data_IF_967239542890
#
_entry.id   IF_967239542890
#
_cell.length_a   1.000
_cell.length_b   1.000
_cell.length_c   1.000
_cell.angle_alpha   90.00
_cell.angle_beta   90.00
_cell.angle_gamma   90.00
#
_symmetry.space_group_name_H-M   'P 1'
#
loop_
_entity.id
_entity.type
_entity.pdbx_description
1 polymer ?
#
# COMPACT_ATOMS: atom_id res chain seq x y z
N UNK A 1 -6.03 -13.42 11.79
CA UNK A 1 -6.66 -12.33 11.54
C UNK A 1 -5.87 -10.88 12.19
N UNK A 2 -6.04 -9.74 11.00
CA UNK A 2 -4.93 -8.95 10.87
C UNK A 2 -5.66 -7.74 10.56
N UNK A 3 -5.92 -6.38 11.11
CA UNK A 3 -6.28 -4.60 10.81
C UNK A 3 -5.08 -3.86 10.69
N UNK A 4 -4.99 -3.36 9.70
CA UNK A 4 -3.51 -2.16 9.50
C UNK A 4 -4.00 -1.08 9.18
N UNK A 5 -4.04 0.51 8.94
CA UNK A 5 -3.97 1.07 8.80
C UNK A 5 -2.72 1.27 7.95
N UNK A 6 -2.33 1.90 7.12
CA UNK A 6 -1.07 2.49 6.30
C UNK A 6 -0.76 3.66 5.50
N UNK A 7 0.24 4.02 5.08
CA UNK A 7 0.76 5.26 4.30
C UNK A 7 1.80 3.91 3.40
N UNK A 8 1.24 3.80 2.30
CA UNK A 8 1.71 3.13 1.32
C UNK A 8 2.83 3.88 0.24
N UNK A 9 4.28 4.05 0.81
CA UNK A 9 4.88 4.83 0.00
C UNK A 9 6.50 3.90 -0.64
N UNK A 10 6.49 4.44 -2.09
CA UNK A 10 7.85 3.87 -2.39
C UNK A 10 8.95 5.01 -2.68
N UNK A 11 10.03 4.50 -2.29
CA UNK A 11 11.10 5.70 -2.77
C UNK A 11 11.94 5.75 -3.92
N UNK A 12 11.56 6.61 -5.11
CA UNK A 12 12.11 7.09 -6.37
C UNK A 12 13.29 7.68 -6.14
N UNK A 13 14.55 7.38 -6.93
CA UNK A 13 15.45 8.41 -7.32
C UNK A 13 14.39 9.60 -8.24
N UNK A 14 15.17 10.82 -7.91
CA UNK A 14 14.70 11.70 -8.73
C UNK A 14 16.26 13.04 -8.69
N UNK A 15 17.17 12.47 -9.84
CA UNK A 15 18.08 12.87 -10.06
C UNK A 15 19.10 12.24 -8.55
N UNK A 16 19.53 13.39 -8.12
CA UNK A 16 20.69 13.02 -6.84
C UNK A 16 19.30 13.15 -5.60
N UNK A 17 18.18 13.63 -5.32
CA UNK A 17 17.44 13.35 -4.33
C UNK A 17 16.67 12.24 -4.40
N UNK A 18 16.05 11.96 -3.03
CA UNK A 18 15.35 10.58 -3.15
C UNK A 18 13.76 11.39 -2.88
N UNK A 19 12.90 11.20 -3.34
CA UNK A 19 11.31 11.13 -3.15
C UNK A 19 10.70 10.46 -2.67
N UNK A 20 9.68 10.22 -1.42
CA UNK A 20 8.68 9.55 -1.53
C UNK A 20 7.64 9.49 -2.06
N UNK A 21 6.86 8.76 -3.09
CA UNK A 21 6.20 8.93 -3.57
C UNK A 21 4.74 7.87 -3.36
N UNK A 22 3.41 8.19 -3.24
CA UNK A 22 2.31 7.37 -2.80
C UNK A 22 2.30 6.31 -3.68
N UNK A 23 2.21 5.03 -3.70
CA UNK A 23 2.28 3.59 -4.51
C UNK A 23 1.05 3.51 -5.24
N UNK A 24 0.28 4.33 -5.14
CA UNK A 24 -0.90 4.20 -6.24
C UNK A 24 -0.52 5.29 -7.09
N UNK A 25 -0.36 6.45 -6.76
CA UNK A 25 0.27 7.65 -8.11
C UNK A 25 1.20 7.16 -8.52
N UNK A 26 1.66 6.87 -7.80
CA UNK A 26 3.40 6.32 -8.45
C UNK A 26 2.69 5.18 -9.60
N UNK A 27 2.14 4.18 -9.59
CA UNK A 27 2.08 2.88 -10.43
C UNK A 27 1.02 3.76 -11.78
N UNK A 28 -0.23 5.09 -11.37
CA UNK A 28 -0.95 5.31 -12.37
C UNK A 28 -0.19 6.50 -12.82
N UNK A 29 0.98 6.95 -12.55
CA UNK A 29 2.04 8.01 -13.90
C UNK A 29 3.07 6.85 -14.53
N UNK A 30 3.36 5.64 -14.21
CA UNK A 30 3.92 4.68 -15.03
C UNK A 30 3.23 4.14 -16.10
N UNK A 31 2.06 3.75 -15.78
CA UNK A 31 1.16 2.86 -16.43
C UNK A 31 0.86 4.32 -17.80
N UNK A 32 0.37 5.52 -17.39
CA UNK A 32 0.08 6.48 -18.28
C UNK A 32 1.32 7.09 -19.39
N UNK A 33 2.54 7.00 -18.78
CA UNK A 33 3.84 6.66 -19.78
C UNK A 33 4.21 5.18 -20.74
N UNK A 34 3.99 4.50 -19.65
CA UNK A 34 3.61 3.55 -20.70
C UNK A 34 3.26 3.22 -21.94
N UNK A 35 1.57 4.22 -21.87
CA UNK A 35 0.43 4.32 -22.85
C UNK A 35 0.54 5.71 -23.60
N UNK A 36 1.72 5.86 -23.16
CA UNK A 36 1.40 7.74 -23.80
C UNK A 36 0.77 8.63 -23.52
N UNK A 37 -0.25 8.44 -22.36
CA UNK A 37 -0.76 8.92 -22.00
C UNK A 37 -0.61 10.48 -21.13
N UNK A 38 -0.96 11.80 -21.08
CA UNK A 38 -0.65 12.98 -20.09
C UNK A 38 -1.42 12.35 -18.97
N UNK A 39 -2.83 12.10 -18.84
CA UNK A 39 -3.70 12.23 -17.91
C UNK A 39 -4.14 10.96 -18.02
N UNK A 40 -4.92 10.51 -16.87
CA UNK A 40 -5.68 9.47 -16.42
C UNK A 40 -6.70 9.60 -17.26
N UNK A 41 -7.76 10.36 -17.37
CA UNK A 41 -9.07 11.08 -17.71
C UNK A 41 -8.58 10.94 -19.15
N UNK A 42 -7.45 10.65 -20.47
CA UNK A 42 -7.04 11.09 -21.70
C UNK A 42 -7.05 9.66 -22.15
N UNK A 43 -7.34 8.77 -20.73
CA UNK A 43 -7.46 7.00 -21.15
C UNK A 43 -8.99 6.55 -21.22
N UNK A 44 -9.28 6.33 -22.03
CA UNK A 44 -10.88 5.54 -22.14
C UNK A 44 -11.03 4.72 -21.73
N UNK A 45 -11.98 4.90 -20.69
CA UNK A 45 -12.50 4.04 -19.28
C UNK A 45 -13.47 2.25 -19.90
N UNK A 46 -13.99 2.68 -20.96
CA UNK A 46 -13.93 1.49 -21.87
C UNK A 46 -12.79 0.48 -22.74
N UNK A 47 -11.47 1.21 -22.23
CA UNK A 47 -9.82 0.89 -22.83
C UNK A 47 -9.96 -0.59 -21.79
N UNK A 48 -10.36 -1.97 -22.25
CA UNK A 48 -9.85 -3.35 -21.29
C UNK A 48 -8.54 -3.08 -20.60
N UNK A 49 -7.57 -2.21 -21.56
CA UNK A 49 -5.80 -2.27 -20.93
C UNK A 49 -6.09 -1.26 -19.71
N UNK A 50 -7.39 -0.74 -19.40
CA UNK A 50 -6.94 0.40 -18.35
C UNK A 50 -7.71 -0.38 -17.13
N UNK A 51 -6.97 -0.22 -15.96
CA UNK A 51 -7.49 -1.07 -14.80
C UNK A 51 -8.45 -0.02 -14.00
N UNK A 52 -9.08 -0.91 -13.59
CA UNK A 52 -10.40 -0.28 -12.82
C UNK A 52 -9.83 0.36 -11.73
N UNK A 53 -10.03 1.58 -11.19
CA UNK A 53 -9.25 2.07 -9.63
C UNK A 53 -9.01 1.06 -8.90
N UNK A 54 -10.33 0.56 -8.10
CA UNK A 54 -10.37 -0.31 -7.04
C UNK A 54 -9.43 -1.94 -7.18
N UNK A 55 -9.33 -2.26 -8.68
CA UNK A 55 -8.21 -3.07 -8.98
C UNK A 55 -6.52 -2.81 -8.78
N UNK A 56 -6.68 -1.82 -9.12
CA UNK A 56 -5.31 -0.88 -9.22
C UNK A 56 -4.73 -0.76 -7.70
N UNK A 57 -5.66 -0.15 -6.90
CA UNK A 57 -5.58 0.23 -5.67
C UNK A 57 -5.33 -0.56 -5.18
N UNK A 58 -6.05 -2.02 -4.87
CA UNK A 58 -5.99 -3.39 -4.38
C UNK A 58 -4.72 -4.40 -4.56
N UNK A 59 -4.50 -4.41 -5.81
CA UNK A 59 -3.06 -5.25 -6.57
C UNK A 59 -1.49 -4.33 -6.14
N UNK A 60 -1.28 -3.21 -6.31
CA UNK A 60 -0.34 -2.26 -5.68
C UNK A 60 -0.23 -2.26 -4.15
N UNK A 61 -1.21 -1.59 -3.61
CA UNK A 61 -0.99 -1.68 -2.13
C UNK A 61 -0.66 -3.33 -1.35
N UNK A 62 -1.78 -4.53 -1.85
CA UNK A 62 -1.21 -5.67 -1.64
C UNK A 62 0.67 -5.87 -1.85
N UNK A 63 0.92 -5.70 -2.98
CA UNK A 63 2.56 -5.83 -3.55
C UNK A 63 3.10 -5.00 -2.54
N UNK A 64 2.28 -4.00 -2.19
CA UNK A 64 3.50 -2.85 -0.91
C UNK A 64 3.57 -3.68 0.15
N UNK A 65 2.08 -3.94 0.70
CA UNK A 65 2.47 -5.23 2.05
C UNK A 65 3.69 -6.36 1.68
N UNK A 66 2.94 -7.31 0.79
CA UNK A 66 3.71 -8.49 0.42
C UNK A 66 5.00 -7.94 1.05
N UNK A 67 5.75 -7.10 0.24
CA UNK A 67 6.97 -7.28 -0.37
C UNK A 67 7.70 -6.45 1.26
N UNK A 68 7.04 -6.35 2.35
CA UNK A 68 7.62 -6.09 3.43
C UNK A 68 7.17 -7.22 4.82
N UNK A 69 6.28 -8.26 4.40
CA UNK A 69 6.02 -8.98 5.03
C UNK A 69 7.63 -9.67 5.87
N UNK A 70 8.06 -10.04 4.88
CA UNK A 70 9.29 -10.78 4.98
C UNK A 70 9.87 -10.81 6.38
N UNK A 71 10.62 -9.33 6.06
CA UNK A 71 11.61 -8.50 7.06
C UNK A 71 10.38 -8.05 8.37
N UNK A 72 8.92 -7.97 8.48
CA UNK A 72 8.18 -8.07 9.46
C UNK A 72 8.19 -9.41 9.98
N UNK A 73 8.54 -10.15 9.63
CA UNK A 73 8.46 -11.79 10.59
C UNK A 73 6.63 -12.31 10.40
N UNK A 74 6.22 -11.85 8.98
CA UNK A 74 5.02 -12.59 9.04
C UNK A 74 5.45 -13.06 7.56
N UNK A 75 4.06 -13.86 6.65
CA UNK A 75 3.85 -14.20 5.46
C UNK A 75 2.23 -13.81 5.20
N UNK A 76 1.99 -13.01 4.37
CA UNK A 76 0.21 -12.74 3.92
C UNK A 76 -0.52 -14.37 3.15
N UNK A 77 -1.19 -14.67 4.24
CA UNK A 77 -2.23 -15.74 3.49
C UNK A 77 -2.98 -15.23 2.05
N UNK A 78 -3.02 -15.95 1.23
CA UNK A 78 -3.43 -16.61 0.00
C UNK A 78 -3.98 -17.48 0.22
N UNK A 79 -5.47 -17.37 0.14
CA UNK A 79 -6.90 -18.71 0.15
C UNK A 79 -7.16 -18.68 -1.45
N UNK A 80 -6.12 -20.06 -2.50
CA UNK A 80 -6.01 -20.19 -3.30
C UNK A 80 -5.09 -19.38 -3.86
N UNK A 81 -3.79 -20.19 -5.12
CA UNK A 81 -3.02 -19.59 -6.06
C UNK A 81 -3.38 -18.40 -6.80
N UNK A 82 -4.66 -17.73 -6.83
CA UNK A 82 -4.69 -16.87 -7.30
C UNK A 82 -6.31 -15.76 -6.74
N UNK A 83 -6.17 -15.84 -5.39
CA UNK A 83 -7.01 -14.81 -4.69
C UNK A 83 -6.01 -14.42 -3.53
N UNK A 84 -5.33 -13.01 -2.94
CA UNK A 84 -5.02 -12.69 -1.78
C UNK A 84 -6.07 -12.71 -0.66
N UNK A 85 -6.16 -12.98 0.59
CA UNK A 85 -7.46 -12.77 1.32
C UNK A 85 -7.34 -11.05 2.03
N UNK A 86 -6.48 -10.61 1.25
CA UNK A 86 -6.03 -9.30 1.68
C UNK A 86 -7.04 -8.48 1.47
N UNK A 87 -8.20 -7.70 2.05
CA UNK A 87 -8.90 -6.80 1.39
C UNK A 87 -8.10 -5.18 1.58
N UNK A 88 -7.89 -4.24 0.40
CA UNK A 88 -7.28 -3.00 0.63
C UNK A 88 -8.54 -2.28 0.33
N UNK A 89 -9.34 -1.57 1.43
CA UNK A 89 -10.02 -0.47 1.52
C UNK A 89 -9.45 1.25 1.61
N UNK A 90 -10.33 2.11 2.11
CA UNK A 90 -10.48 3.03 2.68
C UNK A 90 -9.13 4.24 2.08
N UNK A 91 -8.59 3.83 0.86
CA UNK A 91 -7.26 4.29 -0.18
C UNK A 91 -8.23 6.12 -0.23
N UNK A 92 -6.99 6.88 0.50
CA UNK A 92 -7.93 8.06 0.75
C UNK A 92 -6.69 9.40 1.01
N UNK A 93 -6.81 10.22 0.05
CA UNK A 93 -5.14 11.44 0.33
C UNK A 93 -5.64 12.33 1.02
N UNK A 94 -4.82 12.61 1.96
CA UNK A 94 -4.67 13.77 3.56
C UNK A 94 -4.03 15.12 3.30
N UNK A 95 -4.46 16.41 3.04
CA UNK A 95 -3.55 17.33 3.45
C UNK A 95 -4.18 17.68 4.76
N UNK A 96 -2.89 18.47 5.16
CA UNK A 96 -2.90 18.65 6.83
C UNK A 96 -2.46 20.32 6.33
N UNK A 97 -3.80 21.27 6.23
CA UNK A 97 -3.46 22.63 6.04
C UNK A 97 -2.31 23.46 6.88
N UNK A 98 -2.02 23.17 7.73
CA UNK A 98 -1.36 23.78 8.81
C UNK A 98 0.26 23.61 8.34
N UNK A 99 0.78 22.84 7.29
CA UNK A 99 1.99 22.46 7.27
C UNK A 99 2.83 21.87 5.94
N UNK A 100 1.74 22.15 4.62
CA UNK A 100 1.92 21.60 3.73
C UNK A 100 1.80 19.94 3.27
N UNK A 101 1.63 19.43 4.68
CA UNK A 101 1.98 17.65 4.51
C UNK A 101 0.76 17.26 4.00
N UNK A 102 0.92 16.17 2.52
CA UNK A 102 0.22 15.34 1.79
C UNK A 102 0.98 14.02 1.74
N UNK A 103 -0.34 12.87 2.31
CA UNK A 103 -0.01 11.68 2.34
C UNK A 103 -1.20 10.69 1.88
N UNK A 104 -1.01 9.65 1.81
CA UNK A 104 -2.61 8.41 1.99
C UNK A 104 -2.31 7.77 2.77
N UNK A 105 -3.80 7.37 3.08
CA UNK A 105 -4.01 6.46 3.68
C UNK A 105 -4.48 5.33 3.34
N UNK A 106 -4.29 3.79 3.95
CA UNK A 106 -4.95 2.82 2.99
C UNK A 106 -5.36 1.61 4.52
N UNK A 107 -6.15 0.99 4.20
CA UNK A 107 -7.01 0.15 5.33
C UNK A 107 -6.63 -1.56 4.91
N UNK A 108 -5.54 -2.06 5.60
CA UNK A 108 -5.87 -3.32 4.94
C UNK A 108 -6.27 -4.46 6.08
N UNK A 109 -7.24 -5.50 6.16
CA UNK A 109 -7.20 -6.22 6.36
C UNK A 109 -7.20 -7.71 6.22
N UNK A 110 -6.91 -8.91 6.42
CA UNK A 110 -6.97 -10.69 6.42
C UNK A 110 -6.07 -11.55 7.10
N UNK A 111 -5.69 -12.23 6.90
CA UNK A 111 -5.05 -13.27 7.43
C UNK A 111 -3.70 -13.21 7.11
N UNK A 112 -2.57 -13.43 8.15
CA UNK A 112 -1.12 -13.63 7.99
C UNK A 112 -0.77 -14.85 9.04
N UNK A 113 0.70 -14.85 8.18
CA UNK A 113 0.91 -16.64 9.13
C UNK A 113 2.34 -15.61 9.75
N UNK A 114 2.41 -15.87 10.98
CA UNK A 114 3.92 -15.58 11.95
C UNK A 114 5.03 -16.39 11.50
N UNK A 115 5.87 -16.04 10.76
CA UNK A 115 6.82 -16.53 10.29
C UNK A 115 8.29 -16.61 10.85
N UNK A 116 8.59 -15.52 12.21
CA UNK A 116 9.46 -15.36 12.99
C UNK A 116 8.95 -14.43 13.72
N UNK A 117 8.65 -14.69 14.92
CA UNK A 117 8.01 -14.20 16.36
C UNK A 117 8.76 -12.97 17.19
N UNK A 118 10.20 -12.97 16.83
CA UNK A 118 11.41 -11.92 17.44
C UNK A 118 10.88 -10.74 16.48
N UNK A 119 10.81 -11.05 14.87
CA UNK A 119 10.57 -9.75 14.17
C UNK A 119 9.30 -9.30 13.78
N UNK A 120 8.66 -10.28 13.96
CA UNK A 120 7.05 -9.94 14.12
C UNK A 120 6.48 -8.89 15.61
N UNK A 121 6.88 -9.35 16.95
CA UNK A 121 7.18 -8.52 18.33
C UNK A 121 7.57 -7.57 17.71
N UNK A 122 8.88 -7.18 17.31
CA UNK A 122 9.01 -5.22 16.61
C UNK A 122 8.40 -5.01 15.61
N UNK A 123 7.80 -5.50 15.05
CA UNK A 123 7.25 -5.17 14.26
C UNK A 123 5.78 -4.37 14.61
N UNK A 124 4.93 -5.20 15.47
CA UNK A 124 3.90 -4.74 16.01
C UNK A 124 3.90 -3.23 17.19
N UNK A 125 5.45 -3.74 17.72
CA UNK A 125 5.61 -2.42 18.49
C UNK A 125 5.87 -0.87 17.48
N UNK A 126 6.69 -1.34 16.82
CA UNK A 126 7.65 -0.31 15.80
C UNK A 126 6.76 0.62 14.74
N UNK A 127 5.34 -0.64 14.52
CA UNK A 127 4.54 0.10 13.42
C UNK A 127 5.26 -0.06 11.86
N UNK A 128 4.19 -0.29 11.11
CA UNK A 128 5.05 -0.29 9.08
C UNK A 128 4.36 0.85 8.69
N UNK A 129 5.60 1.29 7.79
CA UNK A 129 5.09 2.39 6.78
C UNK A 129 5.53 3.53 7.61
N UNK A 130 5.42 4.93 6.72
CA UNK A 130 5.59 6.44 7.28
C UNK A 130 4.65 6.84 7.76
N UNK A 131 4.21 8.13 8.14
CA UNK A 131 3.05 9.00 8.77
C UNK A 131 2.64 8.17 10.31
N UNK A 132 3.39 7.54 11.21
CA UNK A 132 3.05 6.99 12.12
C UNK A 132 2.28 7.88 12.97
N UNK A 133 2.58 9.18 12.90
CA UNK A 133 1.99 9.84 14.00
C UNK A 133 0.73 11.05 13.61
N UNK A 134 0.27 9.97 12.60
CA UNK A 134 -1.13 10.87 11.96
C UNK A 134 -1.76 9.27 11.45
N UNK A 135 -1.73 8.81 12.73
CA UNK A 135 -3.01 7.32 12.30
C UNK A 135 -2.28 6.11 11.29
N UNK A 136 -0.97 5.98 11.22
CA UNK A 136 -0.37 5.18 10.31
C UNK A 136 0.61 3.78 10.95
N UNK A 137 -0.08 2.84 10.62
CA UNK A 137 1.01 1.73 11.05
C UNK A 137 0.94 1.03 12.23
N UNK A 138 -0.05 1.03 12.86
CA UNK A 138 -0.49 0.40 13.49
C UNK A 138 -1.41 -0.89 13.30
N UNK A 139 -0.59 -2.20 13.70
CA UNK A 139 -1.51 -3.56 13.15
C UNK A 139 -2.10 -3.90 14.14
N UNK A 140 -2.85 -4.26 14.14
CA UNK A 140 -4.19 -4.99 15.64
C UNK A 140 -4.06 -6.60 14.75
N UNK A 141 -3.76 -7.54 15.59
CA UNK A 141 -3.44 -9.27 15.54
C UNK A 141 -4.60 -9.49 16.15
N UNK A 142 -5.35 -10.67 15.93
CA UNK A 142 -6.27 -11.60 16.76
C UNK A 142 -6.04 -13.20 16.40
N UNK A 143 -6.33 -13.91 17.00
CA UNK A 143 -6.55 -15.59 16.46
C UNK A 143 -7.71 -15.63 15.56
N UNK A 144 -7.33 -16.03 14.30
CA UNK A 144 -7.87 -16.47 13.14
C UNK A 144 -9.13 -17.34 13.88
#
# INVERSE_FOLDING_TARGET
MFDLRANPVVTNKAGEKKRRNDVVMNRKKQLLSEKGFQRWSDWSDSDPAKPLPYDLVQNVCTHWLTARAERAGFALVNEDKNRTTIRVDGYSQKHAFKKDIRFSTVDFSGILEVTDTKLFRQTLFSGIGPAKAFGCGLMLVRPA
#
